data_IF_333726374388
#
_entry.id   IF_333726374388
#
_cell.length_a   1.000
_cell.length_b   1.000
_cell.length_c   1.000
_cell.angle_alpha   90.00
_cell.angle_beta   90.00
_cell.angle_gamma   90.00
#
_symmetry.space_group_name_H-M   'P 1'
#
loop_
_entity.id
_entity.type
_entity.pdbx_description
1 polymer ?
#
# COMPACT_ATOMS: atom_id res chain seq x y z
N UNK A 1 -26.20 -11.63 19.59
CA UNK A 1 -27.11 -10.84 20.47
C UNK A 1 -26.51 -11.38 21.45
N UNK A 2 -26.79 -12.70 22.10
CA UNK A 2 -26.95 -13.70 22.79
C UNK A 2 -25.31 -13.75 24.15
N UNK A 3 -24.61 -13.48 23.76
CA UNK A 3 -22.90 -14.04 24.43
C UNK A 3 -22.90 -12.58 25.07
N UNK A 4 -23.72 -11.94 25.64
CA UNK A 4 -23.25 -10.61 26.55
C UNK A 4 -23.75 -10.64 28.08
N UNK A 5 -24.79 -11.80 28.36
CA UNK A 5 -25.59 -11.34 29.57
C UNK A 5 -24.78 -12.48 30.87
N UNK A 6 -23.80 -13.10 30.11
CA UNK A 6 -23.24 -14.72 31.22
C UNK A 6 -21.92 -13.61 31.77
N UNK A 7 -21.79 -12.63 31.61
CA UNK A 7 -20.29 -11.70 32.40
C UNK A 7 -20.94 -10.97 33.85
N UNK A 8 -22.50 -11.08 34.07
CA UNK A 8 -22.98 -10.03 35.19
C UNK A 8 -22.89 -10.39 36.44
N UNK A 9 -23.36 -12.00 36.31
CA UNK A 9 -24.11 -12.72 37.49
C UNK A 9 -22.91 -13.45 38.36
N UNK A 10 -21.61 -13.23 38.26
CA UNK A 10 -20.53 -13.04 39.35
C UNK A 10 -20.11 -12.05 40.26
N UNK A 11 -21.07 -11.81 41.24
CA UNK A 11 -20.18 -11.37 42.16
C UNK A 11 -20.64 -11.53 43.40
N UNK A 12 -19.96 -12.49 44.50
CA UNK A 12 -20.08 -12.22 46.13
C UNK A 12 -19.32 -13.00 46.85
N UNK A 13 -18.29 -12.85 47.43
CA UNK A 13 -17.87 -13.23 48.72
C UNK A 13 -16.73 -14.27 48.63
N UNK A 14 -15.75 -13.76 48.51
CA UNK A 14 -14.68 -14.57 49.97
C UNK A 14 -13.51 -14.15 50.07
N UNK A 15 -13.33 -13.25 51.06
CA UNK A 15 -11.89 -12.68 51.54
C UNK A 15 -11.34 -13.37 52.19
N UNK A 16 -10.04 -13.41 51.69
CA UNK A 16 -8.52 -13.83 52.73
C UNK A 16 -7.39 -13.64 51.80
N UNK A 17 -6.64 -12.85 52.45
CA UNK A 17 -5.13 -12.22 52.07
C UNK A 17 -4.38 -13.46 51.58
N UNK A 18 -3.50 -12.84 50.34
CA UNK A 18 -2.24 -13.76 49.77
C UNK A 18 -2.33 -12.86 47.98
N UNK A 19 -1.18 -11.51 48.69
CA UNK A 19 -0.71 -11.19 47.19
C UNK A 19 -1.27 -10.42 46.23
N UNK A 20 -1.20 -9.13 46.25
CA UNK A 20 -1.33 -7.48 45.68
C UNK A 20 -0.71 -8.34 44.64
N UNK A 21 -0.82 -9.21 43.38
CA UNK A 21 -0.40 -9.10 42.05
C UNK A 21 -2.07 -7.98 41.13
N UNK A 22 -1.52 -7.12 40.92
CA UNK A 22 -2.84 -5.93 40.41
C UNK A 22 -3.25 -6.36 39.43
N UNK A 23 -4.70 -5.94 40.13
CA UNK A 23 -6.02 -6.47 38.68
C UNK A 23 -5.70 -5.39 37.68
N UNK A 24 -4.55 -3.94 37.60
CA UNK A 24 -4.06 -3.75 36.69
C UNK A 24 -3.19 -4.48 35.33
N UNK A 25 -1.81 -5.49 35.87
CA UNK A 25 -1.07 -6.44 35.67
C UNK A 25 -2.48 -7.06 34.60
N UNK A 26 -3.35 -7.92 35.33
CA UNK A 26 -3.99 -8.73 34.21
C UNK A 26 -4.83 -8.19 33.06
N UNK A 27 -4.97 -6.94 33.73
CA UNK A 27 -5.58 -6.13 32.49
C UNK A 27 -5.04 -5.55 31.73
N UNK A 28 -3.55 -5.33 31.66
CA UNK A 28 -2.55 -4.85 30.72
C UNK A 28 -1.88 -6.64 29.83
N UNK A 29 -2.40 -7.57 30.29
CA UNK A 29 -2.09 -8.95 29.74
C UNK A 29 -2.81 -9.44 28.66
N UNK A 30 -4.01 -8.77 29.39
CA UNK A 30 -5.20 -9.14 28.36
C UNK A 30 -5.77 -8.58 27.04
N UNK A 31 -5.29 -6.80 27.54
CA UNK A 31 -5.53 -6.03 26.57
C UNK A 31 -4.27 -6.53 25.25
N UNK A 32 -2.85 -6.60 25.71
CA UNK A 32 -1.92 -6.38 24.76
C UNK A 32 -1.87 -8.23 24.31
N UNK A 33 -2.46 -9.47 24.84
CA UNK A 33 -2.75 -10.09 24.20
C UNK A 33 -4.27 -9.92 22.91
N UNK A 34 -5.35 -8.75 23.34
CA UNK A 34 -6.29 -8.91 22.60
C UNK A 34 -5.65 -7.86 21.31
N UNK A 35 -4.75 -7.29 21.80
CA UNK A 35 -4.16 -5.98 20.46
C UNK A 35 -3.12 -6.97 19.90
N UNK A 36 -2.18 -8.44 19.92
CA UNK A 36 -1.65 -9.08 19.50
C UNK A 36 -2.76 -9.66 18.44
N UNK A 37 -3.84 -10.01 18.89
CA UNK A 37 -4.85 -11.09 18.29
C UNK A 37 -5.11 -10.08 17.18
N UNK A 38 -5.77 -9.02 17.40
CA UNK A 38 -5.80 -8.36 16.40
C UNK A 38 -5.13 -8.00 15.64
N UNK A 39 -3.66 -7.40 15.74
CA UNK A 39 -2.41 -7.13 14.55
C UNK A 39 -2.58 -8.72 13.94
N UNK A 40 -2.31 -9.74 14.51
CA UNK A 40 -2.59 -10.81 13.86
C UNK A 40 -3.55 -11.30 12.86
N UNK A 41 -4.47 -11.17 13.11
CA UNK A 41 -5.99 -11.15 12.75
C UNK A 41 -5.64 -10.41 11.13
N UNK A 42 -5.35 -8.84 11.51
CA UNK A 42 -5.54 -7.72 10.26
C UNK A 42 -4.49 -7.78 9.70
N UNK A 43 -3.26 -9.23 9.47
CA UNK A 43 -2.20 -8.77 8.58
C UNK A 43 -2.38 -9.42 7.10
N UNK A 44 -3.16 -10.39 7.54
CA UNK A 44 -3.10 -11.54 6.44
C UNK A 44 -4.45 -11.86 5.29
N UNK A 45 -5.45 -11.43 6.25
CA UNK A 45 -6.92 -11.32 5.67
C UNK A 45 -7.07 -10.15 4.90
N UNK A 46 -6.72 -8.88 5.03
CA UNK A 46 -7.13 -7.62 4.83
C UNK A 46 -6.79 -7.86 3.12
N UNK A 47 -5.78 -8.16 2.57
CA UNK A 47 -5.24 -8.41 0.93
C UNK A 47 -5.49 -9.07 -0.19
N UNK A 48 -5.99 -10.63 0.45
CA UNK A 48 -6.06 -12.09 -0.48
C UNK A 48 -7.10 -11.41 -1.51
N UNK A 49 -8.36 -10.95 -1.57
CA UNK A 49 -9.22 -10.31 -2.94
C UNK A 49 -8.22 -9.67 -3.44
N UNK A 50 -7.24 -9.07 -3.49
CA UNK A 50 -6.65 -7.90 -4.04
C UNK A 50 -5.11 -8.50 -4.72
N UNK A 51 -4.49 -9.48 -4.28
CA UNK A 51 -3.47 -10.27 -4.69
C UNK A 51 -4.00 -10.45 -6.38
N UNK A 52 -4.48 -11.45 -6.54
CA UNK A 52 -4.67 -11.50 -8.37
C UNK A 52 -5.86 -10.57 -8.89
N UNK A 53 -5.60 -9.59 -8.72
CA UNK A 53 -5.99 -8.10 -9.23
C UNK A 53 -5.05 -7.76 -10.13
N UNK A 54 -5.42 -7.71 -11.76
CA UNK A 54 -4.95 -7.16 -12.46
C UNK A 54 -4.37 -5.96 -12.55
N UNK A 55 -3.39 -5.06 -12.75
CA UNK A 55 -2.92 -3.70 -12.58
C UNK A 55 -2.06 -3.12 -13.88
N UNK A 56 -2.53 -1.51 -14.23
CA UNK A 56 -1.80 -1.59 -15.45
C UNK A 56 -0.30 -0.68 -14.45
N UNK A 57 0.67 -1.14 -15.20
CA UNK A 57 1.74 -0.62 -14.73
C UNK A 57 2.18 0.21 -15.49
N UNK A 58 2.86 1.65 -15.58
CA UNK A 58 2.80 2.40 -16.42
C UNK A 58 4.61 3.13 -16.37
N UNK A 59 5.52 2.93 -16.96
CA UNK A 59 6.70 4.14 -16.61
C UNK A 59 6.83 5.47 -17.55
N UNK A 60 7.34 6.15 -17.23
CA UNK A 60 7.23 7.45 -17.93
C UNK A 60 8.75 7.49 -18.39
N UNK A 61 9.47 7.74 -19.62
CA UNK A 61 10.13 7.82 -19.84
C UNK A 61 10.50 9.43 -19.35
N UNK A 62 9.62 10.25 -19.97
CA UNK A 62 9.81 11.48 -20.06
C UNK A 62 8.35 12.04 -20.73
N UNK A 63 7.90 13.72 -20.29
CA UNK A 63 7.11 14.76 -21.22
C UNK A 63 7.66 15.54 -21.15
N UNK A 64 6.66 16.33 -22.41
CA UNK A 64 6.87 17.25 -22.98
C UNK A 64 5.51 18.32 -23.56
N UNK A 65 5.83 19.45 -23.51
CA UNK A 65 4.80 20.15 -24.30
C UNK A 65 4.63 20.57 -25.41
N UNK A 66 3.93 20.05 -26.82
CA UNK A 66 3.74 20.47 -27.90
C UNK A 66 2.60 21.33 -28.13
N UNK A 67 2.55 22.36 -29.01
CA UNK A 67 1.35 22.88 -29.66
C UNK A 67 0.98 21.99 -30.79
N UNK A 68 -0.32 21.86 -31.41
CA UNK A 68 -1.03 21.18 -31.88
C UNK A 68 -0.35 21.51 -33.44
N UNK A 69 0.52 23.00 -33.91
CA UNK A 69 1.00 22.91 -35.44
C UNK A 69 2.32 22.34 -35.15
N UNK A 70 3.06 21.91 -34.31
CA UNK A 70 4.39 21.32 -34.55
C UNK A 70 4.11 19.74 -34.24
N UNK A 71 2.72 19.14 -33.62
CA UNK A 71 2.21 17.80 -34.03
C UNK A 71 1.80 17.74 -35.50
N UNK A 72 1.16 18.61 -35.80
CA UNK A 72 0.57 18.38 -37.31
C UNK A 72 1.76 18.26 -37.98
N UNK A 73 3.61 18.87 -38.21
CA UNK A 73 4.42 18.61 -38.82
C UNK A 73 5.31 17.75 -38.56
N UNK A 74 4.71 16.86 -37.58
CA UNK A 74 5.68 15.77 -37.25
C UNK A 74 6.27 14.72 -38.67
N UNK A 75 6.93 14.02 -38.71
CA UNK A 75 7.14 13.53 -40.03
C UNK A 75 8.18 12.10 -39.53
N UNK A 76 8.43 11.63 -40.44
CA UNK A 76 9.02 10.20 -40.43
C UNK A 76 10.56 10.49 -39.87
N UNK A 77 11.17 10.46 -38.56
CA UNK A 77 12.29 10.81 -38.65
C UNK A 77 12.78 12.02 -37.76
N UNK A 78 11.57 12.70 -37.38
CA UNK A 78 11.50 13.84 -36.04
C UNK A 78 11.81 13.29 -35.04
N UNK A 79 12.47 14.55 -34.22
CA UNK A 79 12.98 14.32 -32.74
C UNK A 79 12.25 14.89 -32.31
N UNK A 80 11.90 14.22 -30.82
CA UNK A 80 11.19 15.07 -29.77
C UNK A 80 11.77 15.19 -28.23
N UNK A 81 12.01 15.92 -28.13
CA UNK A 81 13.04 16.59 -26.88
C UNK A 81 11.84 16.23 -25.64
N UNK A 82 12.15 15.26 -25.11
CA UNK A 82 11.62 14.76 -23.69
C UNK A 82 12.42 16.19 -22.49
N UNK A 83 11.48 16.62 -21.95
CA UNK A 83 11.75 17.64 -20.64
C UNK A 83 13.21 17.07 -19.55
N UNK A 84 12.99 16.00 -19.38
CA UNK A 84 13.77 15.15 -18.82
C UNK A 84 15.12 14.87 -19.20
N UNK A 85 16.64 15.37 -17.99
CA UNK A 85 18.09 15.15 -18.78
C UNK A 85 17.87 13.49 -18.35
N UNK A 86 18.67 13.01 -19.23
CA UNK A 86 19.61 11.88 -19.71
C UNK A 86 19.91 11.48 -18.37
N UNK A 87 18.99 10.10 -18.11
CA UNK A 87 20.32 9.41 -17.00
C UNK A 87 19.19 9.39 -15.27
N UNK A 88 18.26 10.37 -15.33
CA UNK A 88 17.56 10.61 -14.43
C UNK A 88 16.52 9.27 -13.91
N UNK A 89 15.91 9.18 -12.95
CA UNK A 89 14.89 7.96 -12.55
C UNK A 89 13.89 8.43 -13.31
N UNK A 90 13.26 7.34 -14.01
CA UNK A 90 12.23 7.61 -14.32
C UNK A 90 10.90 7.54 -13.20
N UNK A 91 9.72 7.71 -13.28
CA UNK A 91 8.41 7.95 -12.50
C UNK A 91 7.53 6.73 -12.55
N UNK A 92 6.60 5.83 -12.15
CA UNK A 92 6.35 4.95 -11.95
C UNK A 92 5.10 4.64 -11.41
N UNK A 93 4.06 4.41 -12.17
CA UNK A 93 2.79 4.51 -12.15
C UNK A 93 1.89 3.17 -11.87
N UNK A 94 1.09 2.91 -11.08
CA UNK A 94 -0.03 1.78 -10.93
C UNK A 94 -1.22 2.78 -11.02
N UNK A 95 -2.16 2.47 -12.03
CA UNK A 95 -3.57 2.69 -12.48
C UNK A 95 -3.12 4.59 -12.20
N UNK A 96 -2.67 5.30 -12.75
CA UNK A 96 -2.46 6.60 -12.49
C UNK A 96 -1.92 6.73 -11.63
N UNK A 97 -1.46 6.12 -10.69
CA UNK A 97 -0.93 6.76 -9.44
C UNK A 97 0.99 6.72 -8.93
N UNK A 98 1.88 7.93 -8.32
CA UNK A 98 3.19 7.20 -8.37
C UNK A 98 2.93 6.61 -7.59
N UNK A 99 3.77 5.31 -7.68
CA UNK A 99 4.10 4.24 -6.91
C UNK A 99 5.95 4.27 -6.22
N UNK A 100 6.11 4.49 -7.49
CA UNK A 100 8.16 5.10 -7.08
C UNK A 100 8.80 5.84 -8.26
N UNK A 101 9.90 5.11 -8.25
CA UNK A 101 10.92 5.38 -9.03
C UNK A 101 12.09 4.97 -9.55
N UNK A 102 12.51 4.18 -10.92
CA UNK A 102 13.58 3.65 -11.13
C UNK A 102 14.30 4.14 -12.70
N UNK A 103 15.44 3.27 -12.43
CA UNK A 103 16.10 3.54 -13.73
C UNK A 103 15.53 2.50 -14.80
N UNK A 104 15.69 2.91 -16.25
CA UNK A 104 15.33 2.52 -17.63
C UNK A 104 16.50 1.83 -17.38
N UNK A 105 16.55 0.49 -18.40
CA UNK A 105 17.49 -0.27 -18.42
C UNK A 105 17.29 -1.20 -19.58
N UNK A 106 18.28 -1.98 -19.95
CA UNK A 106 18.15 -3.41 -20.80
C UNK A 106 17.73 -4.50 -20.25
N UNK A 107 17.44 -5.49 -20.45
CA UNK A 107 17.23 -6.39 -19.75
C UNK A 107 17.07 -7.24 -20.52
N UNK A 108 17.97 -8.37 -21.07
CA UNK A 108 18.04 -9.35 -22.00
C UNK A 108 17.85 -8.34 -23.69
N UNK A 109 16.87 -8.56 -24.31
CA UNK A 109 16.62 -7.45 -25.32
C UNK A 109 15.21 -6.76 -25.19
N UNK A 110 14.68 -6.58 -24.08
CA UNK A 110 13.61 -5.88 -23.55
C UNK A 110 14.25 -4.71 -22.96
N UNK A 111 13.05 -3.88 -22.66
CA UNK A 111 13.19 -2.34 -21.78
C UNK A 111 13.17 -3.28 -20.40
N UNK A 112 13.30 -2.56 -19.32
CA UNK A 112 13.15 -3.26 -17.60
C UNK A 112 13.70 -1.81 -17.27
N UNK A 113 12.85 -1.64 -15.98
CA UNK A 113 12.85 -0.67 -14.84
C UNK A 113 13.34 -1.42 -13.74
N UNK A 114 14.48 -0.66 -12.83
CA UNK A 114 15.05 -1.21 -12.06
C UNK A 114 14.48 -0.03 -11.25
N UNK A 115 13.63 -0.88 -10.03
CA UNK A 115 13.45 -0.08 -9.10
C UNK A 115 14.21 1.02 -8.16
N UNK A 116 14.62 2.21 -7.79
CA UNK A 116 15.44 2.61 -7.07
C UNK A 116 14.49 3.06 -5.27
N UNK A 117 13.23 3.47 -5.69
CA UNK A 117 12.48 3.66 -4.32
C UNK A 117 10.82 3.70 -5.12
N UNK A 118 10.23 2.73 -3.97
CA UNK A 118 9.09 1.90 -3.99
C UNK A 118 7.96 2.48 -2.80
N UNK A 119 6.69 3.22 -3.07
CA UNK A 119 5.90 3.00 -1.85
C UNK A 119 5.63 1.59 -0.92
N UNK A 120 5.61 1.88 0.41
CA UNK A 120 5.14 0.73 1.15
C UNK A 120 4.31 -0.19 0.65
N UNK A 121 3.78 -1.30 0.74
CA UNK A 121 2.49 -2.45 0.52
C UNK A 121 1.50 -1.72 0.91
N UNK A 122 1.42 -1.17 2.13
CA UNK A 122 -0.04 -0.20 2.49
C UNK A 122 -0.24 0.46 1.78
N UNK A 123 0.71 1.59 1.68
CA UNK A 123 0.48 3.00 0.55
C UNK A 123 0.11 2.29 -0.93
N UNK A 124 0.77 1.66 -1.31
CA UNK A 124 0.27 0.54 -2.71
C UNK A 124 -1.56 0.64 -2.45
N UNK A 125 -1.81 -0.78 -2.04
CA UNK A 125 -3.02 -1.03 -1.78
C UNK A 125 -3.95 0.27 -1.08
N UNK A 126 -3.99 0.93 -0.30
CA UNK A 126 -4.47 2.05 0.16
C UNK A 126 -4.97 2.98 -1.26
N UNK A 127 -4.16 3.21 -2.22
CA UNK A 127 -4.29 3.74 -3.18
C UNK A 127 -4.74 3.17 -3.94
N UNK A 128 -4.55 1.89 -4.58
CA UNK A 128 -5.13 0.59 -5.77
C UNK A 128 -6.81 0.75 -5.26
N UNK A 129 -6.92 0.36 -3.63
CA UNK A 129 -8.62 0.31 -3.12
C UNK A 129 -9.40 1.02 -3.31
N UNK A 130 -8.91 2.66 -3.36
CA UNK A 130 -9.92 3.94 -3.39
C UNK A 130 -10.21 4.72 -4.50
N UNK A 131 -9.23 3.86 -5.47
CA UNK A 131 -9.85 3.94 -7.31
C UNK A 131 -11.14 3.34 -7.51
N UNK A 132 -11.05 1.87 -7.05
CA UNK A 132 -12.19 0.83 -7.35
C UNK A 132 -13.28 1.50 -7.35
N UNK A 133 -13.43 2.29 -5.62
CA UNK A 133 -15.21 2.68 -5.24
C UNK A 133 -15.01 4.32 -5.67
N UNK A 134 -14.61 4.56 -6.59
CA UNK A 134 -14.47 6.15 -6.94
C UNK A 134 -15.56 6.44 -8.26
N UNK A 135 -16.53 5.05 -8.66
CA UNK A 135 -17.04 4.74 -9.68
C UNK A 135 -18.44 4.23 -9.06
#
# INVERSE_FOLDING_TARGET
MEELEDILDNKTSKKESGTDISVLDKNEAIRKRIEAILQEKASWMKYDGFLDMPVTFTANLGETTLTLREILQLQNGSIIDLEKPAGESVEVYVNNRIIGRGEVMVYEKNLAIRMNEILDANGVIYHISKERFRK
#
